data_IF_714455679733
#
_entry.id   IF_714455679733
#
_cell.length_a   1.000
_cell.length_b   1.000
_cell.length_c   1.000
_cell.angle_alpha   90.00
_cell.angle_beta   90.00
_cell.angle_gamma   90.00
#
_symmetry.space_group_name_H-M   'P 1'
#
loop_
_entity.id
_entity.type
_entity.pdbx_description
1 polymer ?
#
# COMPACT_ATOMS: atom_id res chain seq x y z
N UNK A 1 20.91 -5.19 9.54
CA UNK A 1 20.13 -5.41 8.62
C UNK A 1 20.61 -4.38 8.02
N UNK A 2 21.43 -3.58 8.35
CA UNK A 2 21.82 -2.08 7.22
C UNK A 2 22.08 -2.49 5.81
N UNK A 3 22.98 -3.58 5.87
CA UNK A 3 23.65 -4.19 4.33
C UNK A 3 22.63 -4.75 3.48
N UNK A 4 21.82 -5.93 3.90
CA UNK A 4 20.90 -6.12 2.82
C UNK A 4 20.29 -5.27 2.49
N UNK A 5 19.77 -3.94 3.36
CA UNK A 5 18.58 -3.11 2.71
C UNK A 5 19.35 -2.54 1.69
N UNK A 6 20.31 -1.81 1.65
CA UNK A 6 21.36 -1.10 1.19
C UNK A 6 21.27 -1.93 -0.47
N UNK A 7 22.00 -3.08 0.04
CA UNK A 7 22.40 -3.82 -1.44
C UNK A 7 20.66 -3.90 -2.13
N UNK A 8 19.59 -4.56 -1.29
CA UNK A 8 18.68 -4.26 -1.74
C UNK A 8 17.69 -3.12 -2.50
N UNK A 9 17.83 -1.91 -2.00
CA UNK A 9 17.83 -0.83 -2.46
C UNK A 9 18.93 -0.39 -3.85
N UNK A 10 20.19 -0.62 -3.76
CA UNK A 10 20.92 -0.93 -4.90
C UNK A 10 20.54 -1.78 -6.59
N UNK A 11 19.84 -2.82 -5.86
CA UNK A 11 19.06 -3.95 -7.09
C UNK A 11 18.02 -3.94 -7.17
N UNK A 12 17.22 -3.06 -6.25
CA UNK A 12 15.98 -2.13 -6.69
C UNK A 12 15.87 -0.85 -7.59
N UNK A 13 16.91 -0.30 -7.46
CA UNK A 13 17.27 1.13 -8.85
C UNK A 13 17.58 0.22 -10.31
N UNK A 14 18.45 -1.09 -10.20
CA UNK A 14 18.52 -1.79 -11.57
C UNK A 14 17.42 -2.00 -11.87
N UNK A 15 16.58 -2.77 -11.31
CA UNK A 15 15.03 -3.04 -11.83
C UNK A 15 13.89 -2.14 -12.17
N UNK A 16 13.85 -1.02 -11.45
CA UNK A 16 13.29 0.18 -11.76
C UNK A 16 13.18 0.63 -13.59
N UNK A 17 13.17 -0.33 -14.49
CA UNK A 17 12.44 -0.69 -15.78
C UNK A 17 11.15 -1.25 -15.55
N UNK A 18 10.84 -1.99 -14.57
CA UNK A 18 9.52 -2.94 -14.75
C UNK A 18 8.39 -1.94 -14.03
N UNK A 19 7.32 -1.63 -15.12
CA UNK A 19 6.71 -0.37 -14.95
C UNK A 19 5.10 -1.40 -13.75
N UNK A 20 5.96 -2.19 -13.31
CA UNK A 20 4.79 -3.59 -12.81
C UNK A 20 5.17 -3.81 -11.25
N UNK A 21 4.88 -3.09 -10.21
CA UNK A 21 5.07 -3.53 -8.47
C UNK A 21 4.73 -4.79 -8.53
N UNK A 22 3.66 -5.35 -9.00
CA UNK A 22 3.38 -6.49 -8.94
C UNK A 22 4.46 -7.56 -9.22
N UNK A 23 4.56 -7.27 -10.70
CA UNK A 23 6.09 -8.49 -10.56
C UNK A 23 7.18 -8.39 -9.78
N UNK A 24 7.56 -6.93 -9.13
CA UNK A 24 9.14 -6.90 -8.28
C UNK A 24 8.44 -7.93 -6.77
N UNK A 25 7.26 -7.41 -6.29
CA UNK A 25 6.82 -8.38 -5.22
C UNK A 25 6.82 -10.12 -5.30
N UNK A 26 6.42 -10.63 -6.49
CA UNK A 26 5.99 -11.84 -7.04
C UNK A 26 7.13 -12.36 -6.88
N UNK A 27 8.67 -11.77 -7.99
CA UNK A 27 9.99 -12.28 -7.87
C UNK A 27 10.76 -12.17 -6.32
N UNK A 28 10.36 -11.00 -5.60
CA UNK A 28 10.94 -11.19 -4.26
C UNK A 28 11.08 -12.11 -3.18
N UNK A 29 9.28 -12.29 -3.32
CA UNK A 29 8.60 -13.21 -2.60
C UNK A 29 9.16 -14.67 -3.00
N UNK A 30 9.29 -14.76 -4.04
CA UNK A 30 9.62 -16.41 -4.96
C UNK A 30 11.12 -16.58 -4.90
N UNK A 31 11.83 -15.79 -4.57
CA UNK A 31 13.45 -15.66 -4.09
C UNK A 31 13.61 -16.13 -2.69
N UNK A 32 12.65 -15.46 -2.11
CA UNK A 32 12.55 -15.68 -0.35
C UNK A 32 12.48 -16.85 -0.22
N UNK A 33 11.60 -17.47 -0.37
CA UNK A 33 10.40 -18.73 -0.46
C UNK A 33 11.45 -19.67 -0.38
N UNK A 34 12.24 -19.37 -1.87
CA UNK A 34 13.13 -20.38 -2.07
C UNK A 34 14.41 -20.30 -1.47
N UNK A 35 15.16 -19.52 -0.97
CA UNK A 35 16.06 -19.25 -0.22
C UNK A 35 15.95 -19.73 1.32
N UNK A 36 14.84 -19.41 1.70
CA UNK A 36 14.37 -19.90 3.40
C UNK A 36 14.23 -21.58 3.02
N UNK A 37 13.54 -22.33 1.73
CA UNK A 37 13.51 -23.87 1.61
C UNK A 37 14.81 -24.15 2.04
N UNK A 38 15.41 -23.44 0.98
CA UNK A 38 17.15 -24.09 1.36
C UNK A 38 18.11 -23.94 2.60
N UNK A 39 17.65 -23.19 3.32
CA UNK A 39 18.48 -23.00 4.40
C UNK A 39 17.78 -23.82 5.35
N UNK A 40 16.59 -24.04 5.11
CA UNK A 40 15.85 -24.43 6.30
C UNK A 40 16.58 -26.28 5.90
N UNK A 41 16.72 -26.67 5.28
CA UNK A 41 17.04 -28.22 4.61
C UNK A 41 18.90 -28.35 5.12
N UNK A 42 19.83 -27.14 4.37
CA UNK A 42 21.14 -27.28 4.63
C UNK A 42 21.86 -26.74 5.94
N UNK A 43 20.79 -26.41 6.83
CA UNK A 43 20.96 -25.57 8.27
C UNK A 43 22.57 -25.30 8.06
N UNK A 44 22.83 -24.01 7.96
CA UNK A 44 24.61 -23.48 8.56
C UNK A 44 24.55 -22.39 8.27
N UNK A 45 25.80 -21.19 9.20
CA UNK A 45 25.16 -20.05 9.66
C UNK A 45 26.02 -19.46 8.48
N UNK A 46 26.59 -19.82 7.39
CA UNK A 46 26.60 -19.02 6.23
C UNK A 46 24.99 -18.92 5.62
N UNK A 47 24.34 -20.06 5.60
CA UNK A 47 22.94 -20.08 4.73
C UNK A 47 21.99 -19.02 5.87
N UNK A 48 22.24 -19.08 6.87
CA UNK A 48 21.55 -18.25 7.74
C UNK A 48 21.52 -16.77 7.25
N UNK A 49 22.85 -16.36 6.98
CA UNK A 49 23.11 -14.93 6.83
C UNK A 49 22.78 -14.49 5.82
N UNK A 50 22.66 -15.76 4.37
CA UNK A 50 22.38 -15.60 3.19
C UNK A 50 20.79 -14.68 3.42
N UNK A 51 19.71 -15.82 4.02
CA UNK A 51 18.69 -16.13 4.24
C UNK A 51 18.64 -14.48 4.79
N UNK A 52 19.16 -13.74 5.60
CA UNK A 52 18.96 -12.55 6.64
C UNK A 52 19.21 -11.68 5.55
N UNK A 53 20.11 -11.80 4.89
CA UNK A 53 20.63 -10.78 3.30
C UNK A 53 19.18 -10.76 2.62
N UNK A 54 18.49 -11.50 2.31
CA UNK A 54 17.79 -12.17 1.13
C UNK A 54 16.16 -11.24 2.08
N UNK A 55 15.96 -11.49 3.48
CA UNK A 55 14.93 -11.04 4.23
C UNK A 55 14.90 -9.50 4.21
N UNK A 56 16.08 -8.61 4.71
CA UNK A 56 16.83 -7.26 4.21
C UNK A 56 16.20 -6.79 2.99
N UNK A 57 16.81 -7.67 2.14
CA UNK A 57 16.52 -7.10 0.58
C UNK A 57 14.71 -7.17 -0.08
N UNK A 58 13.88 -8.32 0.54
CA UNK A 58 12.70 -8.75 0.66
C UNK A 58 11.88 -7.25 1.22
N UNK A 59 12.58 -7.28 2.56
CA UNK A 59 11.76 -5.89 3.01
C UNK A 59 12.39 -4.60 2.28
N UNK A 60 13.01 -4.35 1.66
CA UNK A 60 13.10 -2.86 1.08
C UNK A 60 12.12 -2.91 0.10
N UNK A 61 12.14 -3.89 -1.05
CA UNK A 61 11.56 -3.74 -2.18
C UNK A 61 9.91 -4.10 -1.77
N UNK A 62 10.12 -5.10 -0.99
CA UNK A 62 8.19 -5.40 -0.34
C UNK A 62 7.48 -3.07 -0.18
N UNK A 63 8.21 -2.64 1.03
CA UNK A 63 7.82 -1.28 1.15
C UNK A 63 8.03 -0.06 0.07
N UNK A 64 9.24 -0.45 -0.96
CA UNK A 64 8.53 -0.03 -1.72
C UNK A 64 7.95 -0.40 -3.35
N UNK A 65 7.55 -1.88 -3.10
CA UNK A 65 6.25 -1.83 -3.97
C UNK A 65 4.66 -1.52 -3.54
N UNK A 66 5.14 -1.21 -2.14
CA UNK A 66 3.47 -0.83 -1.44
C UNK A 66 3.61 0.32 -1.55
N UNK A 67 4.13 1.40 -1.77
CA UNK A 67 4.70 2.80 -2.06
C UNK A 67 3.94 3.18 -2.96
N UNK A 68 4.30 2.06 -4.38
CA UNK A 68 3.96 2.26 -5.40
C UNK A 68 2.45 1.83 -5.97
N UNK A 69 2.31 0.66 -5.10
CA UNK A 69 0.67 0.33 -5.47
C UNK A 69 -0.39 1.52 -4.67
N UNK A 70 0.33 1.77 -3.83
CA UNK A 70 -1.03 2.95 -3.23
C UNK A 70 -0.88 4.40 -4.46
N UNK A 71 0.27 4.46 -4.91
CA UNK A 71 0.10 5.58 -5.48
C UNK A 71 -0.57 5.72 -6.83
N UNK A 72 -0.98 4.47 -7.11
CA UNK A 72 -1.05 3.91 -7.84
C UNK A 72 -3.11 3.38 -8.22
N UNK A 73 -3.25 3.04 -7.19
CA UNK A 73 -4.56 2.22 -7.06
C UNK A 73 -5.21 3.37 -5.91
N UNK A 74 -5.25 3.93 -4.99
CA UNK A 74 -5.73 5.24 -3.95
C UNK A 74 -5.70 6.63 -4.56
N UNK A 75 -6.79 7.10 -5.01
CA UNK A 75 -7.30 8.53 -5.01
C UNK A 75 -6.32 9.36 -4.00
N UNK A 76 -6.06 10.70 -4.76
CA UNK A 76 -5.27 11.56 -4.37
C UNK A 76 -6.11 11.82 -3.00
N UNK A 77 -6.91 12.15 -2.42
CA UNK A 77 -7.58 12.31 -1.70
C UNK A 77 -7.61 11.04 -0.41
N UNK A 78 -6.82 10.15 -0.44
CA UNK A 78 -7.12 9.07 0.66
C UNK A 78 -5.55 8.55 0.36
N UNK A 79 -4.72 9.05 -0.44
CA UNK A 79 -3.25 8.57 -0.26
C UNK A 79 -2.98 8.49 0.65
N UNK A 80 -2.36 9.87 1.63
CA UNK A 80 -2.50 9.68 3.10
C UNK A 80 -2.78 9.32 4.07
N UNK A 81 -4.13 8.81 4.22
CA UNK A 81 -4.42 7.46 5.49
C UNK A 81 -3.67 6.48 4.42
N UNK A 82 -3.97 6.15 3.89
CA UNK A 82 -3.53 4.89 3.22
C UNK A 82 -2.42 4.42 3.29
N UNK A 83 -1.30 5.57 3.15
CA UNK A 83 0.07 4.93 3.73
C UNK A 83 0.22 4.92 4.90
N UNK A 84 -0.57 5.87 5.91
CA UNK A 84 -0.25 6.11 7.07
C UNK A 84 -1.25 4.51 7.79
N UNK A 85 -1.69 3.61 7.17
CA UNK A 85 -2.60 2.92 7.74
C UNK A 85 -1.34 1.67 7.75
N UNK A 86 -1.32 1.77 6.47
CA UNK A 86 -0.16 0.63 6.01
C UNK A 86 1.27 0.75 6.34
N UNK A 87 1.63 1.63 7.17
CA UNK A 87 2.85 1.76 8.04
C UNK A 87 2.48 0.94 9.29
N UNK A 88 1.84 1.57 9.70
CA UNK A 88 1.22 0.88 11.14
C UNK A 88 1.10 -0.98 10.85
N UNK A 89 0.73 -1.11 9.91
CA UNK A 89 0.16 -2.58 9.85
C UNK A 89 1.82 -3.24 9.14
N UNK A 90 2.37 -2.17 8.51
CA UNK A 90 4.03 -2.97 8.85
C UNK A 90 4.73 -2.85 9.76
N UNK A 91 5.01 -2.07 10.85
CA UNK A 91 4.88 -2.03 12.23
C UNK A 91 4.18 -3.45 12.80
N UNK A 92 3.07 -3.64 12.64
CA UNK A 92 2.30 -4.92 13.67
C UNK A 92 3.10 -5.86 13.14
N UNK A 93 2.78 -5.92 11.74
CA UNK A 93 3.22 -7.01 11.03
C UNK A 93 5.11 -7.77 11.35
N UNK A 94 5.74 -6.32 11.50
CA UNK A 94 7.14 -6.83 12.27
C UNK A 94 7.32 -7.43 13.76
N UNK A 95 6.47 -6.83 14.45
CA UNK A 95 6.14 -7.27 16.20
C UNK A 95 5.72 -8.25 16.19
N UNK A 96 4.55 -8.89 15.35
CA UNK A 96 3.88 -9.91 15.19
C UNK A 96 5.49 -11.22 14.83
N UNK A 97 6.16 -10.67 13.64
CA UNK A 97 7.16 -11.88 13.35
C UNK A 97 7.62 -11.86 14.50
N UNK A 98 8.66 -10.44 14.92
CA UNK A 98 9.57 -10.78 16.33
C UNK A 98 8.55 -11.64 17.45
N UNK A 99 7.40 -11.36 17.72
CA UNK A 99 7.08 -12.38 18.42
C UNK A 99 7.04 -14.23 18.51
N UNK A 100 6.91 -14.50 17.37
CA UNK A 100 7.06 -15.56 16.59
C UNK A 100 8.39 -15.93 16.69
N UNK A 101 9.55 -15.03 16.21
CA UNK A 101 10.95 -15.79 16.33
C UNK A 101 11.58 -15.97 17.82
N UNK A 102 10.72 -15.32 18.87
CA UNK A 102 11.14 -15.22 20.15
C UNK A 102 10.41 -16.92 20.89
N UNK A 103 9.12 -17.05 20.64
CA UNK A 103 8.40 -18.04 21.05
C UNK A 103 8.77 -19.87 20.18
N UNK A 104 9.35 -19.28 19.20
CA UNK A 104 10.15 -20.72 18.43
C UNK A 104 11.70 -20.96 19.27
N UNK A 105 11.36 -22.37 19.65
CA UNK A 105 12.65 -23.16 19.88
C UNK A 105 14.22 -22.71 19.28
N UNK A 106 14.60 -22.44 20.12
CA UNK A 106 16.24 -22.18 19.57
C UNK A 106 17.04 -23.18 18.90
N UNK A 107 16.44 -24.14 18.30
CA UNK A 107 16.65 -24.74 17.12
C UNK A 107 16.87 -24.14 15.90
N UNK A 108 17.86 -24.05 15.39
CA UNK A 108 18.07 -23.22 14.40
C UNK A 108 16.86 -23.81 12.69
N UNK A 109 17.48 -25.04 12.47
CA UNK A 109 16.51 -26.19 11.48
C UNK A 109 15.08 -25.50 11.36
N UNK A 110 14.17 -25.64 12.96
CA UNK A 110 12.62 -25.51 13.23
C UNK A 110 12.82 -23.71 12.91
N UNK A 111 13.29 -23.49 13.21
CA UNK A 111 12.97 -21.78 13.02
C UNK A 111 12.93 -21.28 11.59
N UNK A 112 13.90 -22.01 10.82
CA UNK A 112 14.19 -21.41 9.24
C UNK A 112 12.86 -22.76 8.61
N UNK A 113 12.49 -23.70 9.08
CA UNK A 113 11.33 -24.58 8.77
C UNK A 113 9.93 -23.76 8.47
N UNK A 114 9.86 -23.18 10.16
CA UNK A 114 8.51 -22.26 10.16
C UNK A 114 8.80 -20.98 8.95
N UNK A 115 9.88 -20.48 9.13
CA UNK A 115 9.81 -19.36 7.89
C UNK A 115 9.99 -19.61 6.60
N UNK A 116 10.23 -20.98 6.14
CA UNK A 116 10.17 -21.26 4.86
C UNK A 116 8.89 -21.56 4.70
N UNK A 117 7.95 -22.33 5.41
CA UNK A 117 6.24 -22.56 5.55
C UNK A 117 5.80 -21.12 5.33
N UNK A 118 5.88 -20.55 6.05
CA UNK A 118 5.59 -19.09 6.03
C UNK A 118 5.61 -18.39 4.70
N UNK A 119 7.16 -18.06 4.32
CA UNK A 119 7.15 -17.60 2.93
C UNK A 119 6.79 -18.10 1.82
N UNK A 120 6.62 -19.72 1.56
CA UNK A 120 5.46 -20.53 0.60
C UNK A 120 4.62 -20.16 0.64
N UNK A 121 3.71 -20.17 2.03
CA UNK A 121 2.20 -19.56 1.66
C UNK A 121 2.15 -17.64 1.44
N UNK A 122 2.79 -17.15 1.71
CA UNK A 122 2.71 -15.95 1.39
C UNK A 122 3.36 -15.98 -0.07
N UNK A 123 4.14 -16.79 -0.65
CA UNK A 123 4.58 -16.34 -2.31
C UNK A 123 3.01 -17.03 -3.19
N UNK A 124 2.85 -18.19 -2.30
CA UNK A 124 0.65 -18.82 -2.90
C UNK A 124 -0.28 -18.07 -2.80
N UNK A 125 -0.07 -17.09 -1.82
CA UNK A 125 -1.04 -15.55 -1.67
C UNK A 125 -0.74 -14.96 -2.96
N UNK A 126 0.58 -14.60 -3.47
CA UNK A 126 0.76 -13.73 -4.02
C UNK A 126 0.56 -13.83 -5.53
N UNK A 127 0.78 -15.38 -5.78
CA UNK A 127 0.52 -15.75 -6.95
C UNK A 127 -0.93 -15.90 -7.31
N UNK A 128 -2.09 -16.27 -6.09
CA UNK A 128 -3.08 -16.64 -6.30
C UNK A 128 -3.70 -15.01 -6.52
N UNK A 129 -3.33 -14.02 -5.55
CA UNK A 129 -3.76 -12.79 -6.38
C UNK A 129 -3.80 -11.56 -7.59
N UNK A 130 -2.45 -12.40 -8.23
CA UNK A 130 -1.75 -11.97 -9.41
C UNK A 130 -3.11 -12.65 -10.70
N UNK A 131 -3.75 -13.85 -10.36
CA UNK A 131 -4.79 -14.71 -11.40
C UNK A 131 -5.59 -14.38 -10.85
N UNK A 132 -6.51 -13.52 -9.87
CA UNK A 132 -7.40 -12.85 -10.00
C UNK A 132 -7.49 -11.97 -10.98
N UNK A 133 -9.00 -11.95 -12.20
CA UNK A 133 -9.38 -11.20 -12.94
C UNK A 133 -9.80 -9.67 -12.06
N UNK A 134 -9.15 -8.97 -12.17
CA UNK A 134 -9.00 -7.29 -11.92
C UNK A 134 -10.51 -6.97 -12.68
N UNK A 135 -11.68 -7.58 -11.73
CA UNK A 135 -12.93 -7.81 -12.08
C UNK A 135 -13.55 -6.41 -11.29
N UNK A 136 -12.82 -5.31 -11.19
CA UNK A 136 -13.86 -4.03 -10.87
C UNK A 136 -13.64 -2.89 -11.78
N UNK A 137 -14.40 -3.29 -12.72
CA UNK A 137 -15.10 -2.38 -13.70
C UNK A 137 -15.95 -0.81 -13.41
N UNK A 138 -14.86 -0.33 -12.35
CA UNK A 138 -15.96 1.19 -12.06
C UNK A 138 -16.79 1.51 -12.94
N UNK A 139 -17.95 1.23 -12.42
CA UNK A 139 -18.65 2.17 -13.11
C UNK A 139 -18.21 3.74 -14.19
N UNK A 140 -17.94 3.87 -15.10
CA UNK A 140 -17.44 4.93 -15.64
C UNK A 140 -18.35 5.75 -15.18
N UNK A 141 -17.65 7.02 -13.91
CA UNK A 141 -18.52 8.42 -13.25
C UNK A 141 -19.84 8.71 -14.43
N UNK A 142 -18.98 9.36 -15.49
CA UNK A 142 -20.05 9.49 -16.58
C UNK A 142 -20.86 9.10 -17.14
N UNK A 143 -20.71 7.45 -17.48
CA UNK A 143 -22.32 7.01 -17.59
C UNK A 143 -23.33 6.79 -16.64
N UNK A 144 -22.90 7.02 -15.40
CA UNK A 144 -23.56 7.19 -13.96
C UNK A 144 -24.40 8.63 -14.36
N UNK A 145 -23.16 10.02 -14.58
CA UNK A 145 -24.17 11.04 -14.63
C UNK A 145 -24.93 11.30 -16.28
N UNK A 146 -24.61 10.10 -16.88
CA UNK A 146 -25.59 10.06 -18.30
C UNK A 146 -26.61 9.26 -17.85
N UNK A 147 -26.90 8.10 -17.45
CA UNK A 147 -27.73 7.75 -16.61
C UNK A 147 -28.86 8.61 -15.82
N UNK A 148 -28.39 9.57 -14.95
CA UNK A 148 -29.08 10.40 -14.48
C UNK A 148 -29.59 11.44 -14.75
N UNK A 149 -29.02 11.69 -16.15
CA UNK A 149 -29.48 13.17 -17.12
C UNK A 149 -30.63 12.14 -17.59
N UNK A 150 -30.65 11.48 -18.03
CA UNK A 150 -31.89 10.15 -19.01
C UNK A 150 -32.67 9.66 -18.51
N UNK A 151 -32.50 9.65 -17.11
CA UNK A 151 -33.50 9.39 -16.34
C UNK A 151 -35.10 9.99 -15.85
N UNK A 152 -36.35 9.77 -16.33
CA UNK A 152 -37.71 10.57 -16.39
C UNK A 152 -37.91 11.55 -15.33
N UNK A 153 -36.97 11.01 -13.99
CA UNK A 153 -36.99 11.24 -12.81
C UNK A 153 -35.79 11.74 -12.13
N UNK A 154 -35.43 12.54 -12.80
CA UNK A 154 -34.21 13.37 -12.62
C UNK A 154 -35.13 14.11 -11.15
N UNK A 155 -33.97 14.84 -10.19
CA UNK A 155 -34.49 15.71 -9.52
C UNK A 155 -35.10 16.73 -9.70
N UNK A 156 -36.08 17.31 -9.65
CA UNK A 156 -36.87 18.58 -9.95
C UNK A 156 -36.05 19.55 -9.70
N UNK A 157 -35.26 20.57 -10.85
CA UNK A 157 -34.62 21.97 -10.58
C UNK A 157 -35.31 22.04 -8.89
N UNK A 158 -34.72 22.67 -7.73
CA UNK A 158 -35.36 23.57 -7.18
C UNK A 158 -36.01 24.84 -7.86
N UNK A 159 -37.22 25.13 -7.74
CA UNK A 159 -38.13 25.98 -8.15
C UNK A 159 -36.72 27.51 -8.16
N UNK A 160 -36.41 28.13 -8.87
CA UNK A 160 -35.95 29.22 -8.40
C UNK A 160 -36.01 29.95 -7.34
N UNK A 161 -34.92 30.19 -6.44
CA UNK A 161 -35.24 30.91 -5.04
C UNK A 161 -36.17 32.25 -5.55
N UNK A 162 -36.54 32.66 -4.92
CA UNK A 162 -37.57 33.92 -5.21
C UNK A 162 -36.51 35.22 -5.31
N UNK A 163 -36.52 35.43 -6.98
CA UNK A 163 -35.43 36.72 -6.60
C UNK A 163 -34.98 37.43 -5.84
N UNK A 164 -34.05 37.03 -5.25
CA UNK A 164 -33.78 38.05 -3.78
C UNK A 164 -33.77 38.92 -4.43
N UNK A 165 -34.16 40.24 -3.83
CA UNK A 165 -33.92 41.61 -3.88
C UNK A 165 -32.77 41.88 -4.26
N UNK A 166 -32.54 42.49 -5.66
CA UNK A 166 -30.75 42.96 -6.02
C UNK A 166 -30.41 43.64 -4.20
N UNK A 167 -29.18 43.13 -4.26
CA UNK A 167 -28.54 43.25 -2.79
C UNK A 167 -28.65 44.63 -2.98
N UNK A 168 -29.16 45.76 -2.17
CA UNK A 168 -29.09 47.37 -2.36
C UNK A 168 -27.46 47.57 -1.98
N UNK A 169 -27.14 48.64 -3.28
CA UNK A 169 -25.50 48.92 -3.20
C UNK A 169 -25.53 49.48 -1.48
N UNK A 170 -24.17 48.57 -1.15
CA UNK A 170 -23.77 48.76 0.01
C UNK A 170 -22.93 50.43 0.12
N UNK A 171 -23.70 50.82 1.13
CA UNK A 171 -23.71 52.45 1.43
C UNK A 171 -22.34 52.76 1.67
N UNK A 172 -21.28 53.49 0.68
CA UNK A 172 -19.90 53.42 1.12
C UNK A 172 -19.61 54.81 2.92
N UNK A 173 -20.88 54.90 3.44
CA UNK A 173 -20.44 56.24 4.17
C UNK A 173 -20.78 54.99 5.40
N UNK A 174 -21.39 54.18 5.88
CA UNK A 174 -21.53 53.23 6.82
C UNK A 174 -20.10 52.94 7.47
N UNK A 175 -20.43 53.77 9.26
CA UNK A 175 -19.14 53.60 9.72
C UNK A 175 -18.90 51.84 10.21
N UNK A 176 -17.52 51.59 9.77
CA UNK A 176 -16.93 50.63 10.06
C UNK A 176 -17.00 49.94 11.87
N UNK A 177 -17.66 48.83 12.21
CA UNK A 177 -17.12 48.43 13.41
C UNK A 177 -16.09 48.84 13.54
N UNK A 178 -15.79 49.50 15.23
CA UNK A 178 -14.54 49.29 15.71
C UNK A 178 -14.06 48.41 16.29
N UNK A 179 -13.52 47.70 16.38
CA UNK A 179 -12.20 46.51 16.56
C UNK A 179 -12.52 46.78 18.28
N UNK A 180 -12.59 45.17 18.92
CA UNK A 180 -12.51 45.54 20.51
C UNK A 180 -11.25 44.93 20.91
N UNK A 181 -10.38 44.61 20.51
CA UNK A 181 -8.88 44.27 20.27
C UNK A 181 -7.87 44.73 19.73
N UNK A 182 -7.84 46.37 19.75
CA UNK A 182 -6.78 47.13 19.74
C UNK A 182 -6.17 47.72 20.41
#
# INVERSE_FOLDING_TARGET
AGLGSFIGTAIGSRVRGTDKPDLLVLISTGVAATVAVLTAFTYSILMAVVMALVAGITNSLGKTALDAIIQREVPESLRASAFGRSETLLQLAWVFGGAVGILLPTVGWIGFTVAAVLLVVAFGFTLYGRNRPRGIRMKDPRKVAHDQLTSPSGPHPPADPPTAPLTEPLDPGAPRPSDPYA
#
